data_IF_364042150402
#
_entry.id   IF_364042150402
#
_cell.length_a   1.000
_cell.length_b   1.000
_cell.length_c   1.000
_cell.angle_alpha   90.00
_cell.angle_beta   90.00
_cell.angle_gamma   90.00
#
_symmetry.space_group_name_H-M   'P 1'
#
loop_
_entity.id
_entity.type
_entity.pdbx_description
1 polymer ?
#
# COMPACT_ATOMS: atom_id res chain seq x y z
N UNK A 1 3.56 12.40 -22.03
CA UNK A 1 2.97 14.07 -22.07
C UNK A 1 4.06 14.46 -21.04
N UNK A 2 3.76 15.81 -20.48
CA UNK A 2 4.50 16.60 -19.34
C UNK A 2 4.21 15.75 -18.07
N UNK A 3 2.95 15.59 -17.49
CA UNK A 3 2.85 14.70 -16.58
C UNK A 3 3.62 13.62 -16.24
N UNK A 4 3.81 12.42 -17.42
CA UNK A 4 4.52 11.33 -17.45
C UNK A 4 6.50 11.49 -16.89
N UNK A 5 6.74 12.29 -17.49
CA UNK A 5 7.77 13.02 -17.33
C UNK A 5 8.07 13.51 -16.03
N UNK A 6 7.09 14.25 -15.41
CA UNK A 6 7.01 14.62 -14.07
C UNK A 6 6.87 13.49 -13.01
N UNK A 7 6.22 12.45 -13.42
CA UNK A 7 6.03 10.82 -12.85
C UNK A 7 7.20 10.63 -12.91
N UNK A 8 7.82 10.78 -13.54
CA UNK A 8 9.27 9.58 -14.09
C UNK A 8 10.39 10.13 -13.07
N UNK A 9 10.32 11.34 -12.97
CA UNK A 9 11.61 12.61 -12.16
C UNK A 9 11.13 12.60 -10.58
N UNK A 10 9.84 11.91 -10.64
CA UNK A 10 9.29 12.23 -8.62
C UNK A 10 10.17 10.44 -8.50
N UNK A 11 9.42 9.94 -9.46
CA UNK A 11 9.80 7.78 -9.25
C UNK A 11 11.39 7.73 -9.01
N UNK A 12 12.38 8.67 -9.75
CA UNK A 12 13.56 8.39 -9.69
C UNK A 12 14.32 9.21 -8.34
N UNK A 13 13.36 10.73 -8.38
CA UNK A 13 13.89 10.94 -6.99
C UNK A 13 13.49 10.56 -5.13
N UNK A 14 12.75 9.89 -5.94
CA UNK A 14 12.55 8.93 -4.23
C UNK A 14 12.90 7.84 -4.29
N UNK A 15 13.33 7.24 -5.75
CA UNK A 15 14.68 5.88 -5.58
C UNK A 15 15.52 6.45 -5.05
N UNK A 16 16.19 7.36 -5.66
CA UNK A 16 17.18 7.91 -5.20
C UNK A 16 17.23 8.24 -3.37
N UNK A 17 16.38 8.39 -3.00
CA UNK A 17 16.37 8.64 -1.34
C UNK A 17 16.62 7.55 -0.67
N UNK A 18 15.68 6.23 -1.32
CA UNK A 18 15.89 4.87 -1.00
C UNK A 18 17.10 4.43 -0.77
N UNK A 19 18.06 4.60 -1.95
CA UNK A 19 19.08 4.50 -1.89
C UNK A 19 20.22 4.67 -0.84
N UNK A 20 19.90 5.90 -0.76
CA UNK A 20 21.01 6.83 0.87
C UNK A 20 20.65 6.34 1.99
N UNK A 21 19.71 5.82 2.27
CA UNK A 21 18.88 5.68 3.51
C UNK A 21 18.35 4.00 3.59
N UNK A 22 18.49 2.80 2.85
CA UNK A 22 18.10 1.43 2.83
C UNK A 22 17.14 1.14 3.65
N UNK A 23 18.11 1.04 4.68
CA UNK A 23 17.53 0.25 5.83
C UNK A 23 16.96 1.17 7.12
N UNK A 24 16.76 2.29 7.09
CA UNK A 24 15.76 2.95 8.08
C UNK A 24 14.99 4.23 7.60
N UNK A 25 15.11 4.74 5.81
CA UNK A 25 14.88 5.72 5.26
C UNK A 25 14.86 6.70 5.62
N UNK A 26 14.28 7.52 5.29
CA UNK A 26 14.14 9.37 5.52
C UNK A 26 13.40 9.40 6.80
N UNK A 27 12.53 8.96 7.08
CA UNK A 27 11.18 8.88 8.20
C UNK A 27 9.79 9.23 7.71
N UNK A 28 9.63 8.31 8.55
CA UNK A 28 7.92 8.40 8.33
C UNK A 28 7.25 9.83 8.29
N UNK A 29 6.69 10.10 6.76
CA UNK A 29 6.09 11.30 6.58
C UNK A 29 6.82 12.85 6.17
N UNK A 30 8.41 11.60 5.54
CA UNK A 30 9.18 13.26 5.83
C UNK A 30 9.56 13.46 4.03
N UNK A 31 8.08 13.00 3.41
CA UNK A 31 8.45 13.12 1.90
C UNK A 31 9.09 14.47 1.40
N UNK A 32 7.86 15.60 2.24
CA UNK A 32 8.17 16.97 1.72
C UNK A 32 9.47 17.34 1.91
N UNK A 33 10.11 16.80 3.20
CA UNK A 33 11.40 17.88 3.64
C UNK A 33 12.80 16.92 2.99
N UNK A 34 12.36 15.67 2.28
CA UNK A 34 13.60 15.27 1.93
C UNK A 34 13.51 15.22 -0.23
N UNK A 35 12.53 15.55 -0.20
CA UNK A 35 12.04 15.28 -1.91
C UNK A 35 13.27 16.41 -2.52
N UNK A 36 13.56 17.63 -2.06
CA UNK A 36 14.02 18.80 -2.68
C UNK A 36 15.24 18.53 -2.71
N UNK A 37 15.72 17.83 -1.59
CA UNK A 37 17.54 17.41 -1.63
C UNK A 37 17.96 16.44 -2.90
N UNK A 38 16.88 15.70 -3.30
CA UNK A 38 16.80 14.73 -4.75
C UNK A 38 16.41 15.37 -5.63
N UNK A 39 15.21 16.40 -5.93
CA UNK A 39 15.00 16.91 -7.05
C UNK A 39 16.19 17.86 -7.54
N UNK A 40 16.26 17.15 -9.15
CA UNK A 40 16.76 18.18 -10.10
C UNK A 40 15.98 19.60 -10.69
N UNK A 41 15.13 19.76 -9.87
CA UNK A 41 14.82 21.03 -10.46
C UNK A 41 13.57 21.43 -11.67
N UNK A 42 13.40 19.60 -11.79
CA UNK A 42 12.15 19.21 -13.28
C UNK A 42 10.93 19.64 -12.61
N UNK A 43 10.55 19.62 -11.44
CA UNK A 43 8.88 19.73 -11.18
C UNK A 43 8.84 21.27 -10.50
N UNK A 44 8.10 21.90 -10.96
CA UNK A 44 7.92 23.63 -10.46
C UNK A 44 6.91 23.58 -9.65
N UNK A 45 6.75 23.76 -8.20
CA UNK A 45 5.57 23.64 -7.57
C UNK A 45 5.99 23.14 -6.38
N UNK A 46 4.64 23.02 -5.24
CA UNK A 46 4.52 22.52 -3.78
C UNK A 46 4.56 21.03 -4.26
N UNK A 47 5.39 19.81 -4.38
CA UNK A 47 5.35 18.47 -4.65
C UNK A 47 4.81 17.54 -3.17
N UNK A 48 4.07 17.27 -3.21
CA UNK A 48 3.51 16.41 -1.65
C UNK A 48 3.59 15.43 -1.49
N UNK A 49 3.15 14.79 -2.54
CA UNK A 49 3.38 13.29 -2.63
C UNK A 49 4.11 12.42 -3.68
N UNK A 50 4.95 10.86 -3.30
CA UNK A 50 5.44 10.46 -4.35
C UNK A 50 4.51 10.35 -5.69
N UNK A 51 3.63 10.38 -5.72
CA UNK A 51 2.28 9.17 -6.91
C UNK A 51 2.52 8.23 -6.57
N UNK A 52 3.05 7.20 -5.54
CA UNK A 52 3.82 6.03 -5.79
C UNK A 52 3.51 5.50 -4.33
N UNK A 53 2.86 4.82 -3.73
CA UNK A 53 2.47 4.89 -2.18
C UNK A 53 3.97 3.73 -1.82
N UNK A 54 4.04 2.79 -2.72
CA UNK A 54 4.49 1.47 -2.48
C UNK A 54 6.12 2.07 -2.53
N UNK A 55 6.30 3.06 -3.08
CA UNK A 55 8.06 3.81 -3.10
C UNK A 55 8.23 4.57 -2.10
N UNK A 56 7.43 5.71 -1.88
CA UNK A 56 7.49 6.24 -0.74
C UNK A 56 7.51 5.55 0.89
N UNK A 57 6.78 4.35 0.93
CA UNK A 57 6.52 3.84 2.14
C UNK A 57 7.93 3.26 1.96
N UNK A 58 8.92 2.84 0.72
CA UNK A 58 9.96 2.39 1.10
C UNK A 58 11.24 3.53 1.23
N UNK A 59 11.16 4.29 0.86
CA UNK A 59 11.48 5.53 0.71
C UNK A 59 11.33 6.30 2.56
N UNK A 60 9.97 6.25 2.91
CA UNK A 60 10.04 6.80 4.19
C UNK A 60 10.23 5.88 5.56
N UNK A 61 10.61 4.54 5.43
CA UNK A 61 10.90 3.22 6.09
C UNK A 61 11.83 3.04 5.91
N UNK A 62 12.42 2.63 5.35
CA UNK A 62 13.81 1.67 4.69
C UNK A 62 12.76 0.39 4.06
N UNK A 63 13.58 -0.19 3.21
CA UNK A 63 13.64 -1.67 2.65
C UNK A 63 12.73 -2.72 4.39
N UNK A 64 13.37 -2.81 5.34
CA UNK A 64 13.52 -3.48 6.30
C UNK A 64 11.51 -3.41 6.80
N UNK A 65 11.37 -2.13 7.37
CA UNK A 65 9.93 -1.73 8.05
C UNK A 65 9.27 -1.81 7.02
N UNK A 66 9.37 -1.03 5.38
CA UNK A 66 8.62 -1.08 4.26
C UNK A 66 8.10 -1.77 3.81
N UNK A 67 8.90 -3.10 3.81
CA UNK A 67 8.75 -4.30 3.46
C UNK A 67 7.64 -5.16 4.13
N UNK A 68 7.92 -4.79 5.42
CA UNK A 68 7.09 -5.60 6.51
C UNK A 68 5.84 -4.48 6.58
N UNK A 69 5.47 -3.33 6.15
CA UNK A 69 4.64 -3.16 6.28
C UNK A 69 3.34 -2.89 5.14
N UNK A 70 4.17 -3.53 3.36
CA UNK A 70 3.70 -3.62 2.78
C UNK A 70 3.06 -5.07 2.60
N UNK A 71 3.55 -5.54 3.21
CA UNK A 71 3.68 -7.19 3.46
C UNK A 71 2.27 -7.72 4.15
N UNK A 72 2.53 -6.87 5.35
CA UNK A 72 1.12 -6.77 6.19
C UNK A 72 -0.24 -7.23 5.57
N UNK A 73 -0.63 -5.92 4.88
CA UNK A 73 -2.00 -6.45 3.95
C UNK A 73 -1.98 -7.11 3.28
N UNK A 74 -0.68 -7.31 2.39
CA UNK A 74 -0.93 -8.89 1.51
C UNK A 74 -0.99 -10.27 1.97
N UNK A 75 -0.07 -10.37 3.27
CA UNK A 75 -0.59 -11.54 4.03
C UNK A 75 -2.41 -11.40 4.51
N UNK A 76 -3.00 -10.68 5.05
CA UNK A 76 -4.16 -10.58 5.26
C UNK A 76 -5.22 -10.63 3.88
N UNK A 77 -4.78 -10.69 2.81
CA UNK A 77 -5.57 -10.61 0.87
C UNK A 77 -5.05 -12.37 0.83
N UNK A 78 -3.68 -12.53 1.23
CA UNK A 78 -3.66 -14.16 1.27
C UNK A 78 -4.74 -14.79 2.03
N UNK A 79 -4.76 -14.40 3.54
CA UNK A 79 -6.04 -14.84 4.74
C UNK A 79 -7.15 -15.06 3.86
N UNK A 80 -7.73 -13.73 3.31
CA UNK A 80 -9.04 -13.59 2.72
C UNK A 80 -9.05 -14.94 1.62
N UNK A 81 -8.05 -14.80 0.30
CA UNK A 81 -7.97 -15.97 -0.64
C UNK A 81 -8.43 -16.81 -0.09
N UNK A 82 -7.43 -17.53 0.93
CA UNK A 82 -7.60 -18.59 1.27
C UNK A 82 -8.92 -19.16 2.04
N UNK A 83 -10.20 -18.26 2.50
CA UNK A 83 -11.31 -18.25 2.89
C UNK A 83 -12.11 -18.17 2.06
N UNK A 84 -12.26 -17.67 0.36
CA UNK A 84 -12.82 -17.62 -0.55
C UNK A 84 -12.77 -19.20 -1.16
N UNK A 85 -11.79 -20.00 -0.56
CA UNK A 85 -11.20 -20.92 -1.65
C UNK A 85 -11.83 -22.23 -0.19
N UNK A 86 -11.74 -21.77 0.83
CA UNK A 86 -12.32 -22.92 1.73
C UNK A 86 -13.40 -23.05 2.26
N UNK A 87 -14.64 -21.62 1.67
CA UNK A 87 -15.46 -21.55 2.56
C UNK A 87 -16.28 -22.04 1.04
N UNK A 88 -17.52 -22.63 1.94
CA UNK A 88 -18.79 -23.08 1.06
C UNK A 88 -20.05 -21.58 1.51
N UNK A 89 -19.81 -21.57 2.07
CA UNK A 89 -20.58 -20.48 2.57
C UNK A 89 -20.24 -19.20 2.95
N UNK A 90 -20.81 -18.12 2.61
CA UNK A 90 -20.65 -16.40 3.16
C UNK A 90 -19.08 -16.40 2.19
N UNK A 91 -18.59 -16.78 1.83
CA UNK A 91 -17.52 -16.16 0.92
C UNK A 91 -17.28 -14.97 0.81
N UNK A 92 -18.46 -14.61 -0.18
CA UNK A 92 -18.97 -13.61 -0.36
C UNK A 92 -17.50 -11.97 0.34
N UNK A 93 -17.79 -12.11 1.66
CA UNK A 93 -16.97 -11.17 2.54
C UNK A 93 -15.52 -11.42 2.72
N UNK A 94 -14.75 -12.69 2.47
CA UNK A 94 -13.56 -13.18 2.13
C UNK A 94 -12.83 -12.68 0.86
N UNK A 95 -14.45 -12.56 -0.40
CA UNK A 95 -13.95 -12.73 -1.68
C UNK A 95 -13.99 -10.99 -2.08
N UNK A 96 -14.79 -10.17 -0.86
CA UNK A 96 -14.22 -8.23 -1.14
C UNK A 96 -13.33 -8.33 -0.40
N UNK A 97 -13.07 -8.85 0.25
CA UNK A 97 -11.75 -8.04 0.85
C UNK A 97 -10.29 -8.31 0.29
N UNK A 98 -10.58 -9.64 -0.31
CA UNK A 98 -9.59 -9.83 -1.75
C UNK A 98 -9.60 -9.00 -2.54
N UNK A 99 -10.75 -8.97 -3.03
CA UNK A 99 -11.10 -7.82 -4.22
C UNK A 99 -10.43 -6.59 -3.96
N UNK A 100 -10.94 -5.52 -3.26
CA UNK A 100 -10.40 -4.45 -2.54
C UNK A 100 -8.69 -4.45 -2.02
N UNK A 101 -8.40 -5.27 -1.64
CA UNK A 101 -6.43 -5.49 -2.05
C UNK A 101 -6.06 -5.35 -2.84
N UNK A 102 -6.30 -6.47 -3.95
CA UNK A 102 -6.11 -6.19 -5.61
C UNK A 102 -6.26 -4.98 -5.96
N UNK A 103 -7.39 -4.23 -5.43
CA UNK A 103 -7.64 -2.87 -6.42
C UNK A 103 -7.00 -1.81 -5.74
N UNK A 104 -6.97 -1.92 -4.35
CA UNK A 104 -6.18 -0.62 -3.68
C UNK A 104 -4.49 -0.96 -4.13
N UNK A 105 -3.74 -2.40 -4.13
CA UNK A 105 -2.86 -2.55 -4.02
C UNK A 105 -2.32 -2.38 -5.77
N UNK A 106 -3.01 -2.76 -6.68
CA UNK A 106 -2.70 -2.03 -8.08
C UNK A 106 -2.45 -0.59 -8.17
N UNK A 107 -3.47 -0.34 -7.33
CA UNK A 107 -3.45 1.25 -7.77
C UNK A 107 -2.30 2.35 -6.82
N UNK A 108 -2.17 1.81 -5.64
CA UNK A 108 -1.02 2.18 -4.54
C UNK A 108 0.59 2.56 -5.21
N UNK A 109 0.50 1.68 -6.71
CA UNK A 109 1.68 1.74 -7.55
C UNK A 109 1.99 3.13 -8.39
N UNK A 110 0.33 3.78 -9.12
CA UNK A 110 0.46 4.96 -9.51
C UNK A 110 -0.43 5.86 -8.82
N UNK A 111 -0.37 6.26 -7.72
CA UNK A 111 -1.02 7.18 -7.02
C UNK A 111 -0.93 6.97 -5.24
N UNK A 112 -0.98 8.20 -4.61
CA UNK A 112 -1.06 8.32 -2.82
C UNK A 112 -2.17 7.97 -2.02
N UNK A 113 -3.14 6.84 -2.66
CA UNK A 113 -4.64 6.96 -2.15
C UNK A 113 -4.53 6.79 -1.05
N UNK A 114 -3.63 5.65 -0.39
CA UNK A 114 -3.65 4.95 1.05
C UNK A 114 -2.80 5.97 1.84
N UNK A 115 -2.35 7.45 1.24
CA UNK A 115 -2.18 8.44 2.24
C UNK A 115 -3.21 9.65 2.52
N UNK A 116 -4.62 9.22 2.30
CA UNK A 116 -5.69 9.58 2.41
C UNK A 116 -6.76 8.48 3.33
N UNK A 117 -6.79 9.36 4.80
CA UNK A 117 -6.63 8.87 6.15
C UNK A 117 -8.29 8.02 5.90
N UNK A 118 -9.05 8.84 4.91
CA UNK A 118 -10.88 8.17 4.42
C UNK A 118 -10.45 6.71 3.85
N UNK A 119 -9.87 6.78 3.12
CA UNK A 119 -9.19 5.70 1.93
C UNK A 119 -9.10 4.15 2.63
N UNK A 120 -7.60 4.66 3.39
CA UNK A 120 -6.51 3.77 4.43
C UNK A 120 -7.65 3.52 5.31
N UNK A 121 -8.63 3.74 6.29
CA UNK A 121 -9.71 3.62 6.77
C UNK A 121 -10.70 2.58 6.25
N UNK A 122 -11.23 2.68 5.57
CA UNK A 122 -12.05 2.23 4.77
C UNK A 122 -11.80 0.34 4.09
N UNK A 123 -10.09 0.75 3.69
CA UNK A 123 -9.94 -0.21 3.07
C UNK A 123 -9.49 -1.38 4.21
N UNK A 124 -8.87 -0.71 5.62
CA UNK A 124 -8.74 -1.36 6.26
C UNK A 124 -9.91 -1.86 7.40
N UNK A 125 -10.57 -1.32 6.94
CA UNK A 125 -11.86 -1.90 7.51
C UNK A 125 -13.06 -3.05 6.81
N UNK A 126 -12.65 -2.99 4.98
CA UNK A 126 -13.38 -3.90 4.29
C UNK A 126 -12.23 -5.20 4.54
N UNK A 127 -11.22 -5.03 4.66
CA UNK A 127 -10.13 -6.20 4.30
C UNK A 127 -10.69 -7.02 5.76
N UNK A 128 -10.50 -5.88 7.18
CA UNK A 128 -10.45 -6.73 8.48
C UNK A 128 -11.80 -7.82 8.24
N UNK A 129 -13.15 -7.03 8.20
CA UNK A 129 -14.09 -7.87 7.59
C UNK A 129 -14.26 -9.37 6.87
N UNK A 130 -13.34 -9.22 5.72
CA UNK A 130 -12.71 -9.94 4.91
C UNK A 130 -12.19 -11.27 5.65
N UNK A 131 -11.23 -11.08 6.69
CA UNK A 131 -10.00 -11.78 7.08
C UNK A 131 -11.38 -12.05 8.55
N UNK A 132 -12.13 -11.80 9.14
CA UNK A 132 -12.52 -11.83 10.32
C UNK A 132 -13.56 -12.92 9.31
N UNK A 133 -14.42 -13.07 8.61
CA UNK A 133 -14.92 -14.31 7.67
C UNK A 133 -14.54 -15.20 7.02
N UNK A 134 -13.05 -14.97 6.75
CA UNK A 134 -12.02 -16.15 6.18
C UNK A 134 -12.12 -17.42 7.27
N UNK A 135 -12.24 -17.31 8.45
CA UNK A 135 -12.26 -18.76 9.44
C UNK A 135 -14.03 -19.68 9.54
N UNK A 136 -13.92 -20.66 9.73
CA UNK A 136 -14.93 -21.35 9.67
C UNK A 136 -15.35 -21.21 10.88
N UNK A 137 -16.78 -20.99 10.97
CA UNK A 137 -17.12 -21.14 12.39
C UNK A 137 -17.89 -22.65 13.20
N UNK A 138 -18.07 -22.62 14.34
CA UNK A 138 -17.79 -24.10 15.03
C UNK A 138 -19.01 -25.13 14.45
N UNK A 139 -19.91 -24.08 13.65
CA UNK A 139 -21.42 -24.53 12.88
C UNK A 139 -21.50 -25.09 12.06
N UNK A 140 -20.13 -24.86 11.53
CA UNK A 140 -19.51 -25.54 10.11
C UNK A 140 -19.14 -26.53 10.34
N UNK A 141 -19.25 -27.30 11.52
CA UNK A 141 -18.27 -28.33 11.75
C UNK A 141 -19.48 -29.47 12.38
N UNK A 142 -20.39 -29.04 12.29
CA UNK A 142 -21.91 -30.26 12.94
C UNK A 142 -22.64 -30.57 12.10
N UNK A 143 -22.31 -30.26 10.46
CA UNK A 143 -22.97 -30.96 9.92
C UNK A 143 -22.49 -31.74 8.76
#
# INVERSE_FOLDING_TARGET
GLEDTARASLSRSTLSAVETAPLLGQGFGAFQRYYPLFSEGSVQGDVDEAHNDVLETLADLGLLAGLAFIAAPALLAGMCLAGCLRRRRDRVFPAIGFAASIAVGAHAFVDFSLQIPAVAVTFAAVLGAGVAQSWRTGSDLVR
#
